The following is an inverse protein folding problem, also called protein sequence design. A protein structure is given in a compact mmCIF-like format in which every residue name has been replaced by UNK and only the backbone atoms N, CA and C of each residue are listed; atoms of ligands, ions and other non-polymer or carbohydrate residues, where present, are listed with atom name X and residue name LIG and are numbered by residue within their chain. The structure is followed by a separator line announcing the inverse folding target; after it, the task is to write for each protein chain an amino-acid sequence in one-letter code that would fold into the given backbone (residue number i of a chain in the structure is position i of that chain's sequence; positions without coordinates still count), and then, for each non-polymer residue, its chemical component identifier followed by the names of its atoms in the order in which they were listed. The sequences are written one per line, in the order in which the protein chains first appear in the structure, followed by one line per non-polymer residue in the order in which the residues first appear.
data_IF_589585674635
#
_entry.id   IF_589585674635
#
_cell.length_a   1.000
_cell.length_b   1.000
_cell.length_c   1.000
_cell.angle_alpha   90.00
_cell.angle_beta   90.00
_cell.angle_gamma   90.00
#
_symmetry.space_group_name_H-M   'P 1'
#
loop_
_entity.id
_entity.type
_entity.pdbx_description
1 polymer ?
#
# COMPACT_ATOMS: atom_id res chain seq x y z
N UNK A 1 12.73 9.32 -1.70
CA UNK A 1 10.76 9.11 -1.47
C UNK A 1 10.64 9.52 -3.29
N UNK A 2 10.67 10.40 -3.83
CA UNK A 2 10.30 10.57 -5.26
C UNK A 2 10.96 9.88 -6.05
N UNK A 3 12.30 9.65 -5.92
CA UNK A 3 13.48 9.05 -7.23
C UNK A 3 13.02 7.68 -6.56
N UNK A 4 12.28 6.97 -5.96
CA UNK A 4 11.94 5.39 -5.63
C UNK A 4 10.72 5.20 -6.56
N UNK A 5 10.06 6.25 -5.97
CA UNK A 5 8.09 6.17 -6.59
C UNK A 5 8.02 6.51 -8.35
N UNK A 6 8.66 7.49 -8.59
CA UNK A 6 9.36 7.54 -10.41
C UNK A 6 10.29 6.29 -10.87
N UNK A 7 11.08 5.61 -10.37
CA UNK A 7 11.45 4.40 -11.08
C UNK A 7 10.52 3.20 -10.49
N UNK A 8 9.45 3.25 -9.65
CA UNK A 8 8.15 2.29 -9.68
C UNK A 8 8.65 0.93 -8.91
N UNK A 9 9.76 1.21 -7.84
CA UNK A 9 10.35 0.32 -6.68
C UNK A 9 9.05 -0.18 -5.95
N UNK A 10 8.15 0.73 -5.79
CA UNK A 10 7.16 0.96 -4.92
C UNK A 10 5.93 0.29 -4.88
N UNK A 11 5.63 -0.20 -6.25
CA UNK A 11 4.23 -0.69 -6.72
C UNK A 11 4.23 -1.16 -7.94
N UNK A 12 4.70 -0.45 -8.91
CA UNK A 12 4.65 -0.05 -10.38
C UNK A 12 4.79 -1.73 -11.05
N UNK A 13 5.33 -2.67 -10.12
CA UNK A 13 5.79 -3.67 -11.00
C UNK A 13 4.48 -4.82 -11.55
N UNK A 14 3.79 -4.77 -10.57
CA UNK A 14 1.80 -5.21 -10.12
C UNK A 14 1.27 -4.99 -11.21
N UNK A 15 1.26 -3.79 -12.18
CA UNK A 15 0.76 -3.17 -13.41
C UNK A 15 1.80 -3.10 -14.80
N UNK A 16 3.15 -4.18 -14.36
CA UNK A 16 3.97 -3.90 -15.68
C UNK A 16 3.89 -5.44 -16.31
N UNK A 17 2.88 -5.83 -17.50
CA UNK A 17 3.00 -7.30 -18.10
C UNK A 17 4.15 -7.59 -18.63
N UNK A 18 5.20 -7.19 -18.29
CA UNK A 18 6.87 -7.66 -19.19
C UNK A 18 6.81 -8.23 -18.05
N UNK A 19 8.13 -9.81 -18.91
CA UNK A 19 8.72 -10.57 -18.08
C UNK A 19 9.71 -10.38 -17.16
N UNK A 20 9.79 -10.75 -15.84
CA UNK A 20 10.78 -10.36 -14.96
C UNK A 20 10.46 -8.78 -14.55
N UNK A 21 9.51 -8.29 -14.38
CA UNK A 21 8.86 -6.69 -14.12
C UNK A 21 9.38 -7.07 -12.23
N UNK A 22 9.35 -7.95 -11.75
CA UNK A 22 9.72 -7.89 -10.39
C UNK A 22 11.15 -8.00 -10.11
N UNK A 23 11.57 -9.41 -11.13
CA UNK A 23 13.14 -9.23 -10.97
C UNK A 23 14.03 -7.81 -11.32
N UNK A 24 13.50 -6.87 -11.70
CA UNK A 24 13.60 -5.63 -12.31
C UNK A 24 13.71 -4.96 -11.25
N UNK A 25 12.10 -4.93 -10.72
CA UNK A 25 11.80 -4.18 -9.27
C UNK A 25 13.27 -4.23 -8.01
N UNK A 26 13.42 -5.50 -8.02
CA UNK A 26 14.12 -6.35 -7.26
C UNK A 26 15.69 -5.74 -6.97
N UNK A 27 16.05 -5.84 -8.01
CA UNK A 27 17.64 -5.07 -8.07
C UNK A 27 17.57 -3.63 -7.73
N UNK A 28 16.24 -2.67 -8.82
CA UNK A 28 16.34 -1.48 -8.29
C UNK A 28 16.69 -1.64 -6.88
N UNK A 29 15.37 -2.03 -6.31
CA UNK A 29 15.09 -2.16 -4.27
C UNK A 29 16.87 -2.03 -3.88
N UNK A 30 17.51 -3.17 -4.75
CA UNK A 30 19.17 -3.75 -3.91
C UNK A 30 20.03 -2.20 -3.95
N UNK A 31 20.03 -2.11 -5.01
CA UNK A 31 20.31 -0.57 -5.00
C UNK A 31 20.33 0.76 -4.21
N UNK A 32 18.83 0.66 -3.93
CA UNK A 32 18.29 1.70 -3.02
C UNK A 32 18.45 1.27 -1.59
N UNK A 33 18.63 0.26 -1.31
CA UNK A 33 19.03 -0.27 0.15
C UNK A 33 20.23 0.55 -0.17
N UNK A 34 21.69 0.37 -0.72
CA UNK A 34 22.83 0.90 -0.28
C UNK A 34 22.77 2.59 -0.20
N UNK A 35 21.91 3.18 -0.89
CA UNK A 35 22.10 4.66 -0.67
C UNK A 35 21.24 5.35 0.66
N UNK A 36 19.72 4.77 0.59
CA UNK A 36 19.07 4.86 2.08
C UNK A 36 18.50 4.23 2.35
N UNK A 37 18.32 3.68 3.82
CA UNK A 37 17.26 2.60 3.52
C UNK A 37 16.01 3.00 4.45
N UNK A 38 16.38 4.22 5.07
CA UNK A 38 15.19 4.63 5.50
C UNK A 38 14.06 4.84 4.76
N UNK A 39 13.81 5.24 3.75
CA UNK A 39 12.68 5.58 2.83
C UNK A 39 11.89 4.15 2.71
N UNK A 40 12.76 3.10 2.30
CA UNK A 40 12.11 1.97 1.84
C UNK A 40 11.42 0.85 2.50
N UNK A 41 11.09 1.16 4.36
CA UNK A 41 9.96 0.85 4.71
C UNK A 41 8.79 1.29 4.46
N UNK A 42 8.05 2.63 3.28
CA UNK A 42 6.65 2.94 2.90
C UNK A 42 7.21 2.08 1.63
N UNK A 43 8.32 2.41 0.88
CA UNK A 43 8.38 1.26 -0.78
C UNK A 43 8.11 -0.06 -0.19
N UNK A 44 8.58 -0.84 0.32
CA UNK A 44 8.52 -2.25 0.46
C UNK A 44 6.97 -2.30 1.16
N UNK A 45 6.20 -1.65 2.07
CA UNK A 45 5.32 -2.10 2.68
C UNK A 45 3.75 -1.85 1.22
N UNK A 46 3.99 -0.78 0.70
CA UNK A 46 3.40 -0.54 -0.64
C UNK A 46 3.11 -1.17 -1.60
N UNK A 47 4.42 -2.28 -2.17
CA UNK A 47 4.81 -3.24 -2.29
C UNK A 47 3.98 -4.81 -2.35
N UNK A 48 3.99 -4.67 -1.04
CA UNK A 48 3.85 -5.86 -0.71
C UNK A 48 1.81 -6.26 0.06
N UNK A 49 1.60 -4.96 -0.49
CA UNK A 49 0.13 -4.67 0.03
C UNK A 49 -0.88 -4.98 -1.11
N UNK A 50 -0.60 -5.30 -2.37
CA UNK A 50 -1.50 -5.76 -3.64
C UNK A 50 -1.96 -6.78 -3.41
N UNK A 51 -1.08 -7.91 -3.22
CA UNK A 51 -1.62 -8.86 -2.97
C UNK A 51 -2.88 -9.36 -2.47
N UNK A 52 -2.83 -8.81 -0.64
CA UNK A 52 -3.56 -8.81 0.12
C UNK A 52 -4.89 -8.16 -0.55
N UNK A 53 -4.57 -6.45 -0.93
CA UNK A 53 -5.74 -5.74 -1.24
C UNK A 53 -6.70 -6.67 -2.49
N UNK A 54 -5.83 -7.53 -3.33
CA UNK A 54 -6.76 -7.92 -4.14
C UNK A 54 -7.77 -9.36 -3.87
N UNK A 55 -7.84 -9.28 -2.42
CA UNK A 55 -8.74 -10.18 -1.52
C UNK A 55 -9.87 -9.37 -1.36
N UNK A 56 -10.07 -8.13 -1.85
CA UNK A 56 -11.30 -6.77 -1.66
C UNK A 56 -11.40 -6.23 -3.09
N UNK A 57 -12.02 -6.80 -3.85
CA UNK A 57 -11.82 -6.47 -5.14
C UNK A 57 -12.40 -5.11 -5.58
N UNK A 58 -13.27 -4.34 -4.58
CA UNK A 58 -14.19 -2.79 -4.70
C UNK A 58 -12.97 -1.86 -4.17
N UNK A 59 -12.47 -2.56 -3.10
CA UNK A 59 -11.39 -1.38 -2.78
C UNK A 59 -9.90 -1.51 -4.00
N UNK A 60 -9.76 -2.67 -4.36
CA UNK A 60 -8.45 -2.88 -5.47
C UNK A 60 -9.02 -2.12 -6.60
N UNK A 61 -10.48 -1.82 -6.79
CA UNK A 61 -10.47 -1.46 -8.12
C UNK A 61 -9.89 0.52 -8.02
N UNK A 62 -10.09 0.68 -6.72
CA UNK A 62 -9.62 2.02 -6.61
C UNK A 62 -8.60 2.44 -6.18
N UNK A 63 -8.30 1.75 -5.13
CA UNK A 63 -6.92 1.49 -4.97
C UNK A 63 -5.19 0.97 -5.33
N UNK A 64 -5.51 0.07 -6.05
CA UNK A 64 -4.77 -0.56 -6.80
C UNK A 64 -3.49 0.36 -8.02
N UNK A 65 -4.73 0.67 -9.04
CA UNK A 65 -3.88 1.92 -9.68
C UNK A 65 -3.40 3.06 -9.04
N UNK A 66 -3.41 3.76 -8.22
CA UNK A 66 -2.96 4.59 -7.22
C UNK A 66 -1.45 4.32 -6.38
N UNK A 67 -1.40 3.16 -5.84
CA UNK A 67 -0.40 2.10 -5.35
C UNK A 67 0.76 1.50 -6.74
N UNK A 68 0.38 1.71 -7.63
CA UNK A 68 0.81 1.05 -8.41
C UNK A 68 1.66 2.66 -9.72
N UNK A 69 1.37 3.78 -9.13
CA UNK A 69 1.56 5.07 -9.94
C UNK A 69 2.87 5.32 -9.47
N UNK A 70 3.73 5.54 -10.74
CA UNK A 70 4.96 5.97 -10.39
C UNK A 70 4.86 7.89 -10.11
N UNK A 71 4.19 8.04 -9.83
CA UNK A 71 3.96 9.82 -8.96
C UNK A 71 3.82 10.29 -7.48
N UNK A 72 4.94 10.19 -7.28
CA UNK A 72 4.96 10.70 -5.28
C UNK A 72 3.97 11.72 -4.98
N UNK A 73 2.88 11.71 -4.22
CA UNK A 73 1.76 12.82 -3.89
C UNK A 73 1.86 12.72 -2.83
N UNK A 74 3.09 13.85 -1.62
CA UNK A 74 2.38 14.10 -0.34
C UNK A 74 1.53 14.78 0.10
N UNK A 75 0.76 15.06 0.66
CA UNK A 75 -0.11 15.69 1.37
C UNK A 75 -1.49 14.90 2.17
N UNK A 76 -2.22 15.36 2.87
CA UNK A 76 -3.32 15.04 3.87
C UNK A 76 -4.54 15.17 2.49
N UNK A 77 -4.96 14.19 1.56
CA UNK A 77 -6.30 14.76 0.78
C UNK A 77 -7.02 13.02 0.77
N UNK A 78 -8.38 12.95 0.61
CA UNK A 78 -8.79 11.72 0.13
C UNK A 78 -8.13 11.04 -0.61
N UNK A 79 -8.41 9.72 -0.73
CA UNK A 79 -7.73 8.74 -1.92
C UNK A 79 -7.83 9.10 -3.15
N UNK A 80 -9.17 9.20 -3.43
CA UNK A 80 -9.55 9.52 -4.82
C UNK A 80 -8.91 10.93 -5.45
N UNK A 81 -8.33 11.72 -4.71
CA UNK A 81 -7.88 13.16 -5.18
C UNK A 81 -6.52 13.01 -4.97
N UNK A 82 -5.59 11.88 -5.06
CA UNK A 82 -5.02 11.86 -4.96
C UNK A 82 -4.27 10.94 -6.16
N UNK A 83 -2.58 11.73 -7.07
CA UNK A 83 -2.20 10.81 -8.46
C UNK A 83 -1.50 9.20 -7.96
N UNK A 84 -1.20 8.94 -6.34
CA UNK A 84 -0.14 8.30 -6.18
C UNK A 84 -0.98 7.93 -4.29
N UNK A 85 -0.99 6.60 -4.08
CA UNK A 85 -0.94 6.23 -2.84
C UNK A 85 -0.14 5.05 -1.86
N UNK A 86 0.45 5.56 -0.75
CA UNK A 86 1.43 4.46 -0.06
C UNK A 86 0.93 3.47 0.53
N UNK A 87 1.19 2.79 1.07
CA UNK A 87 0.69 1.81 2.26
C UNK A 87 1.45 1.58 3.12
N UNK A 88 0.53 1.70 4.72
CA UNK A 88 1.25 1.10 5.92
C UNK A 88 0.90 -0.21 6.40
N UNK A 89 1.21 -0.74 7.27
CA UNK A 89 0.90 -2.14 7.93
C UNK A 89 0.81 -1.52 9.40
N UNK A 90 0.21 -1.43 10.01
CA UNK A 90 -0.78 -1.61 11.57
C UNK A 90 -1.55 -2.80 11.82
N UNK A 91 0.23 -3.40 11.97
CA UNK A 91 -0.25 -4.89 12.93
C UNK A 91 -0.20 -4.86 14.47
N UNK A 92 1.04 -4.61 14.79
CA UNK A 92 1.66 -4.90 16.30
C UNK A 92 1.15 -3.42 17.22
N UNK A 93 0.87 -4.55 18.40
CA UNK A 93 0.31 -3.70 19.40
C UNK A 93 1.25 -3.64 20.49
N UNK A 94 0.68 -3.57 21.70
CA UNK A 94 1.72 -2.80 23.18
C UNK A 94 1.71 -4.57 23.44
N UNK A 95 0.99 -5.25 23.26
CA UNK A 95 1.11 -6.59 24.67
C UNK A 95 1.75 -7.70 23.05
N UNK A 96 1.91 -7.50 21.77
CA UNK A 96 2.55 -8.37 20.78
C UNK A 96 2.62 -7.96 19.32
N UNK A 97 3.76 -7.81 19.02
CA UNK A 97 4.14 -7.82 17.64
C UNK A 97 4.36 -9.28 16.83
N UNK A 98 4.76 -10.45 16.97
CA UNK A 98 5.10 -11.89 17.14
C UNK A 98 3.74 -12.33 16.74
N UNK A 99 2.89 -12.59 17.91
CA UNK A 99 1.59 -13.53 17.82
C UNK A 99 0.80 -12.20 17.60
N UNK A 100 0.10 -12.34 16.73
CA UNK A 100 -0.83 -11.58 16.14
C UNK A 100 -2.61 -12.10 16.45
N UNK A 101 -2.64 -13.13 17.01
CA UNK A 101 -3.98 -14.03 18.00
C UNK A 101 -4.19 -12.96 18.94
N UNK A 102 -3.40 -12.72 19.97
CA UNK A 102 -3.43 -11.54 21.05
C UNK A 102 -3.88 -10.26 20.70
N UNK A 103 -4.26 -9.55 19.60
CA UNK A 103 -4.32 -8.75 19.12
C UNK A 103 -5.74 -7.95 19.91
N UNK A 104 -5.84 -6.97 20.27
CA UNK A 104 -7.67 -6.56 21.11
C UNK A 104 -7.75 -5.81 20.16
N UNK A 105 -7.80 -4.65 19.14
CA UNK A 105 -8.15 -3.96 18.10
C UNK A 105 -9.35 -4.78 17.61
N UNK A 106 -10.78 -4.30 17.83
CA UNK A 106 -12.04 -4.88 17.37
C UNK A 106 -12.42 -4.11 16.64
N UNK A 107 -12.82 -4.55 15.24
CA UNK A 107 -13.77 -3.69 14.45
C UNK A 107 -15.07 -4.05 14.23
N UNK A 108 -16.06 -3.34 15.37
CA UNK A 108 -17.60 -3.55 15.10
C UNK A 108 -18.21 -3.66 13.77
N UNK A 109 -19.16 -4.13 13.43
CA UNK A 109 -19.88 -4.70 11.88
C UNK A 109 -20.49 -2.91 12.53
N UNK A 110 -20.35 -1.79 11.62
CA UNK A 110 -21.12 -0.88 11.04
C UNK A 110 -22.42 -1.10 10.20
N UNK A 111 -23.58 -1.61 11.03
CA UNK A 111 -25.02 -2.11 10.54
C UNK A 111 -25.47 -0.38 9.89
N UNK A 112 -25.67 -0.23 8.54
CA UNK A 112 -26.57 0.58 7.91
C UNK A 112 -27.73 1.30 8.78
N UNK A 113 -27.49 2.30 9.17
CA UNK A 113 -28.54 3.14 10.29
C UNK A 113 -29.83 3.62 8.82
N UNK A 114 -31.22 2.80 9.21
CA UNK A 114 -32.25 2.84 8.23
C UNK A 114 -32.31 4.11 8.44
N UNK A 115 -31.87 4.96 9.55
CA UNK A 115 -32.53 6.39 9.06
C UNK A 115 -31.88 7.72 8.45
N UNK A 116 -30.71 7.02 7.84
CA UNK A 116 -29.82 7.83 6.57
C UNK A 116 -30.30 7.40 5.64
N UNK A 117 -30.84 6.85 4.80
CA UNK A 117 -32.19 6.91 3.59
C UNK A 117 -33.05 7.53 3.92
N UNK A 118 -33.12 8.88 3.24
CA UNK A 118 -34.59 9.79 3.23
C UNK A 118 -34.03 9.82 1.87
N UNK A 119 -35.51 10.21 1.04
CA UNK A 119 -35.24 9.90 -0.38
C UNK A 119 -34.97 11.11 -1.22
#
# INVERSE_FOLDING_TARGET
MDVSVSAGIEGAAWADERPGAHVARAASFMLATTLEPGHLCPVSMTYAVVPALRHAPDLAKTCEPLLTSRVYDPGLRTPAGKRGLLAGMGMTEKQGGRGLHGTAGTSPRVTADPRTTTP
#
